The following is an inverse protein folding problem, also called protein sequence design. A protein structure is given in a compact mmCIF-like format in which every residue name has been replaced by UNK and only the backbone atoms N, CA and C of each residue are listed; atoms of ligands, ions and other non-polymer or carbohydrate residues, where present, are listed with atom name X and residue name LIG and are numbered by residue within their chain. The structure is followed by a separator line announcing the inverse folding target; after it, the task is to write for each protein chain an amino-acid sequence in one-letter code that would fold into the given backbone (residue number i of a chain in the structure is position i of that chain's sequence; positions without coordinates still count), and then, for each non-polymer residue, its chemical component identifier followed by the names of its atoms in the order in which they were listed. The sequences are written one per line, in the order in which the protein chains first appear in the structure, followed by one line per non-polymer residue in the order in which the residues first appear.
data_IF_620502872573
#
_entry.id   IF_620502872573
#
_cell.length_a   1.000
_cell.length_b   1.000
_cell.length_c   1.000
_cell.angle_alpha   90.00
_cell.angle_beta   90.00
_cell.angle_gamma   90.00
#
_symmetry.space_group_name_H-M   'P 1'
#
loop_
_entity.id
_entity.type
_entity.pdbx_description
1 polymer ?
#
# COMPACT_ATOMS: atom_id res chain seq x y z
N UNK A 1 80.59 -21.41 -45.43
CA UNK A 1 80.49 -20.88 -43.96
C UNK A 1 79.13 -20.03 -43.25
N UNK A 2 78.03 -20.05 -43.62
CA UNK A 2 76.89 -19.17 -43.92
C UNK A 2 75.86 -19.80 -42.59
N UNK A 3 75.73 -19.22 -41.78
CA UNK A 3 74.57 -19.98 -40.86
C UNK A 3 73.26 -19.15 -40.60
N UNK A 4 72.09 -19.84 -41.97
CA UNK A 4 71.02 -19.94 -41.78
C UNK A 4 70.15 -19.85 -40.05
N UNK A 5 69.51 -18.60 -39.40
CA UNK A 5 68.93 -18.56 -38.77
C UNK A 5 67.47 -18.94 -38.99
N UNK A 6 66.70 -20.12 -38.54
CA UNK A 6 65.49 -20.30 -38.96
C UNK A 6 64.15 -19.14 -38.21
N UNK A 7 63.71 -18.44 -38.73
CA UNK A 7 62.75 -17.37 -37.83
C UNK A 7 61.37 -18.39 -37.84
N UNK A 8 60.82 -18.96 -36.76
CA UNK A 8 59.79 -19.42 -36.52
C UNK A 8 58.91 -18.56 -35.88
N UNK A 9 57.83 -18.02 -36.93
CA UNK A 9 56.64 -17.12 -37.19
C UNK A 9 55.54 -17.80 -36.09
N UNK A 10 55.25 -18.36 -34.93
CA UNK A 10 54.04 -18.55 -34.74
C UNK A 10 52.91 -17.65 -34.50
N UNK A 11 51.87 -17.78 -35.06
CA UNK A 11 51.09 -17.30 -35.63
C UNK A 11 50.16 -17.53 -34.60
N UNK A 12 49.39 -16.68 -33.76
CA UNK A 12 48.70 -16.74 -32.36
C UNK A 12 47.20 -16.60 -32.92
N UNK A 13 46.64 -17.55 -33.55
CA UNK A 13 44.49 -16.86 -33.61
C UNK A 13 44.29 -16.86 -32.59
N UNK A 14 44.19 -15.57 -32.30
CA UNK A 14 43.07 -15.27 -31.06
C UNK A 14 41.93 -15.37 -31.60
N UNK A 15 41.23 -16.73 -30.85
CA UNK A 15 39.46 -16.97 -31.03
C UNK A 15 38.65 -15.82 -29.96
N UNK A 16 38.52 -14.29 -30.68
CA UNK A 16 37.01 -13.81 -30.48
C UNK A 16 35.78 -14.44 -30.31
N UNK A 17 35.78 -14.61 -29.05
CA UNK A 17 34.14 -15.29 -29.25
C UNK A 17 33.65 -14.55 -28.51
N UNK A 18 32.45 -13.89 -29.63
CA UNK A 18 31.12 -12.60 -28.97
C UNK A 18 31.32 -12.95 -27.75
N UNK A 19 31.16 -12.36 -26.46
CA UNK A 19 30.12 -12.48 -25.37
C UNK A 19 28.72 -12.01 -25.85
N UNK A 20 27.75 -12.78 -25.90
CA UNK A 20 26.37 -12.17 -26.35
C UNK A 20 26.02 -11.75 -24.97
N UNK A 21 26.12 -10.82 -24.38
CA UNK A 21 25.27 -10.29 -23.54
C UNK A 21 23.97 -10.70 -23.93
N UNK A 22 23.17 -11.21 -22.63
CA UNK A 22 21.88 -11.32 -22.75
C UNK A 22 21.37 -10.55 -22.02
N UNK A 23 21.14 -9.36 -22.60
CA UNK A 23 20.03 -8.06 -22.76
C UNK A 23 18.92 -8.80 -21.50
N UNK A 24 18.86 -8.82 -20.30
CA UNK A 24 17.71 -9.57 -19.83
C UNK A 24 16.92 -8.15 -20.11
N UNK A 25 15.94 -8.74 -21.06
CA UNK A 25 14.78 -7.97 -21.13
C UNK A 25 13.89 -7.54 -19.63
N UNK A 26 13.67 -6.27 -19.73
CA UNK A 26 12.92 -5.29 -19.00
C UNK A 26 11.81 -6.25 -19.13
N UNK A 27 11.32 -7.00 -17.94
CA UNK A 27 10.30 -6.89 -18.12
C UNK A 27 9.10 -5.93 -18.47
N UNK A 28 8.38 -6.01 -19.08
CA UNK A 28 7.59 -5.02 -19.78
C UNK A 28 6.04 -4.84 -18.74
N UNK A 29 6.87 -4.44 -17.62
CA UNK A 29 5.39 -4.00 -16.56
C UNK A 29 4.70 -2.99 -17.09
N UNK A 30 3.39 -2.86 -17.27
CA UNK A 30 2.94 -1.55 -17.10
C UNK A 30 2.62 -0.60 -16.30
N UNK A 31 3.34 0.24 -16.81
CA UNK A 31 3.90 1.84 -15.59
C UNK A 31 2.80 2.32 -15.41
N UNK A 32 2.53 2.15 -14.10
CA UNK A 32 1.39 2.44 -13.03
C UNK A 32 1.68 4.33 -12.92
N UNK A 33 0.83 4.66 -14.53
CA UNK A 33 0.91 6.32 -14.14
C UNK A 33 -0.10 6.81 -13.38
N UNK A 34 0.08 7.34 -12.10
CA UNK A 34 -0.22 8.16 -11.22
C UNK A 34 -0.49 9.66 -11.51
N UNK A 35 -1.35 10.06 -11.99
CA UNK A 35 -1.24 11.40 -12.70
C UNK A 35 -1.71 12.01 -11.40
N UNK A 36 -2.42 12.04 -10.43
CA UNK A 36 -3.00 12.33 -9.14
C UNK A 36 -3.15 12.05 -7.75
N UNK A 37 -2.38 12.22 -7.26
CA UNK A 37 -2.51 11.82 -5.66
C UNK A 37 -3.95 11.05 -5.22
N UNK A 38 -4.61 12.02 -5.74
CA UNK A 38 -5.98 11.57 -5.72
C UNK A 38 -6.52 10.11 -5.96
N UNK A 39 -6.00 9.67 -6.94
CA UNK A 39 -6.44 8.34 -7.17
C UNK A 39 -6.13 7.17 -6.45
N UNK A 40 -4.68 7.56 -5.65
CA UNK A 40 -4.08 7.05 -4.48
C UNK A 40 -4.83 6.19 -3.37
N UNK A 41 -5.50 7.59 -3.36
CA UNK A 41 -6.31 7.30 -2.11
C UNK A 41 -8.34 7.38 -2.28
N UNK A 42 -8.80 6.62 -1.44
CA UNK A 42 -10.15 6.66 -1.51
C UNK A 42 -10.88 7.76 -0.19
N UNK A 43 -11.77 8.28 0.00
CA UNK A 43 -12.00 9.32 0.68
C UNK A 43 -13.36 9.52 0.37
N UNK A 44 -14.23 9.19 1.68
CA UNK A 44 -15.49 9.65 2.08
C UNK A 44 -15.77 10.71 3.16
N UNK A 45 -16.92 11.37 2.89
CA UNK A 45 -16.91 12.34 3.31
C UNK A 45 -18.41 11.73 4.50
N UNK A 46 -17.80 12.16 6.20
CA UNK A 46 -19.11 12.15 6.93
C UNK A 46 -20.01 13.03 6.75
N UNK A 47 -21.33 12.51 7.07
CA UNK A 47 -22.89 12.99 6.96
C UNK A 47 -22.83 14.51 7.91
N UNK A 48 -23.00 15.62 7.35
CA UNK A 48 -23.35 16.70 8.65
C UNK A 48 -24.34 16.72 9.74
N UNK A 49 -25.01 15.47 9.70
CA UNK A 49 -25.48 15.05 11.02
C UNK A 49 -25.24 14.27 11.59
N UNK A 50 -24.07 13.42 11.26
CA UNK A 50 -23.29 12.65 12.27
C UNK A 50 -22.29 13.25 13.13
N UNK A 51 -21.76 13.61 13.99
CA UNK A 51 -20.96 13.61 15.09
C UNK A 51 -19.81 13.00 14.85
N UNK A 52 -18.39 13.30 15.37
CA UNK A 52 -17.06 12.83 15.14
C UNK A 52 -16.94 11.88 15.75
N UNK A 53 -17.95 11.79 17.39
CA UNK A 53 -18.23 10.81 18.17
C UNK A 53 -19.01 9.34 17.70
N UNK A 54 -20.02 9.66 16.92
CA UNK A 54 -20.59 8.76 16.31
C UNK A 54 -19.99 8.28 15.09
N UNK A 55 -19.52 8.86 14.68
CA UNK A 55 -18.36 8.15 13.24
C UNK A 55 -17.37 7.23 14.03
N UNK A 56 -16.66 7.75 14.64
CA UNK A 56 -15.71 6.71 15.57
C UNK A 56 -16.25 5.74 15.86
N UNK A 57 -17.46 5.96 16.96
CA UNK A 57 -18.44 4.77 17.39
C UNK A 57 -18.45 3.68 15.98
N UNK A 58 -19.18 4.31 15.20
CA UNK A 58 -20.24 3.40 13.90
C UNK A 58 -18.93 2.44 13.22
N UNK A 59 -17.11 3.35 13.00
CA UNK A 59 -16.04 2.40 12.26
C UNK A 59 -16.16 1.70 13.23
N UNK A 60 -15.87 1.61 14.62
CA UNK A 60 -15.73 0.48 15.52
C UNK A 60 -16.58 -0.82 15.49
N UNK A 61 -17.63 -0.15 15.65
CA UNK A 61 -18.88 -1.10 15.96
C UNK A 61 -19.12 -2.24 14.51
N UNK A 62 -18.26 -1.04 13.14
CA UNK A 62 -19.07 -2.13 12.32
C UNK A 62 -17.44 -3.27 12.01
N UNK A 63 -16.24 -2.52 12.11
CA UNK A 63 -14.88 -3.41 12.37
C UNK A 63 -15.13 -4.60 13.23
N UNK A 64 -16.23 -4.56 14.66
CA UNK A 64 -15.88 -5.74 15.38
C UNK A 64 -16.95 -6.77 14.87
N UNK A 65 -17.99 -6.13 14.60
CA UNK A 65 -19.38 -6.84 13.60
C UNK A 65 -18.64 -7.98 12.36
N UNK A 66 -17.70 -7.30 11.46
CA UNK A 66 -17.21 -8.08 10.39
C UNK A 66 -16.01 -8.63 10.69
N UNK A 67 -15.60 -8.92 12.09
CA UNK A 67 -14.47 -9.76 12.72
C UNK A 67 -12.65 -8.50 11.80
N UNK A 68 -12.92 -7.68 11.85
CA UNK A 68 -12.03 -6.72 11.20
C UNK A 68 -11.06 -5.73 13.04
N UNK A 69 -10.15 -6.75 13.47
CA UNK A 69 -9.73 -6.29 14.66
C UNK A 69 -8.80 -5.11 14.83
N UNK A 70 -9.68 -4.38 15.63
CA UNK A 70 -8.78 -2.74 16.00
C UNK A 70 -7.70 -3.15 16.84
N UNK A 71 -6.73 -2.65 16.03
CA UNK A 71 -4.94 -2.68 16.38
C UNK A 71 -4.93 -1.21 16.89
N UNK A 72 -5.16 0.13 17.09
CA UNK A 72 -4.78 0.99 17.96
C UNK A 72 -5.32 2.14 16.76
N UNK A 73 -5.27 3.69 17.58
CA UNK A 73 -6.10 4.56 17.56
C UNK A 73 -4.69 5.87 17.64
N UNK A 74 -4.02 6.29 16.52
CA UNK A 74 -2.99 7.58 16.96
C UNK A 74 -3.66 8.65 16.89
N UNK A 75 -3.53 9.41 18.20
CA UNK A 75 -4.51 10.71 18.17
C UNK A 75 -3.79 11.54 17.66
N UNK A 76 -3.59 12.33 16.54
CA UNK A 76 -2.28 13.00 16.01
C UNK A 76 -2.50 14.30 15.95
N UNK A 77 -3.63 14.79 15.71
CA UNK A 77 -4.15 16.14 16.87
C UNK A 77 -3.84 16.17 17.89
N UNK A 78 -4.24 15.17 18.71
CA UNK A 78 -4.14 15.92 20.58
C UNK A 78 -2.76 15.88 20.78
N UNK A 79 -1.98 14.83 20.13
CA UNK A 79 -0.39 14.80 20.43
C UNK A 79 0.31 15.96 19.82
N UNK A 80 -0.20 17.19 18.94
CA UNK A 80 0.25 18.17 18.41
C UNK A 80 0.09 19.12 19.61
N UNK A 81 -1.63 19.02 19.39
CA UNK A 81 -1.94 20.27 20.63
C UNK A 81 -1.50 20.03 21.86
N UNK A 82 -0.74 19.19 22.61
CA UNK A 82 0.16 18.92 23.80
C UNK A 82 1.26 19.71 23.89
N UNK A 83 1.78 20.00 22.60
CA UNK A 83 3.16 20.04 22.07
C UNK A 83 2.97 22.21 22.12
N UNK A 84 1.49 22.59 21.86
CA UNK A 84 1.02 23.97 22.22
C UNK A 84 0.93 24.25 19.97
N UNK A 85 0.65 23.30 19.45
CA UNK A 85 0.36 23.14 17.78
C UNK A 85 -1.15 22.94 17.70
N UNK A 86 -1.63 23.85 17.44
CA UNK A 86 -3.14 24.29 16.46
C UNK A 86 -3.08 23.87 15.63
N UNK A 87 -3.98 22.35 15.16
CA UNK A 87 -4.02 21.61 13.66
C UNK A 87 -5.44 21.25 13.66
N UNK A 88 -5.88 21.22 12.43
CA UNK A 88 -7.36 20.37 12.48
C UNK A 88 -7.38 19.20 13.24
N UNK A 89 -8.38 18.34 12.88
CA UNK A 89 -8.53 17.03 13.95
C UNK A 89 -8.18 16.06 12.56
N UNK A 90 -7.08 15.03 13.40
CA UNK A 90 -6.37 13.88 12.54
C UNK A 90 -6.51 12.79 13.55
N UNK A 91 -7.21 12.03 13.46
CA UNK A 91 -6.74 10.59 13.75
C UNK A 91 -6.53 9.15 12.79
N UNK A 92 -5.80 8.59 13.51
CA UNK A 92 -5.39 7.04 12.37
C UNK A 92 -5.57 5.83 13.34
N UNK A 93 -7.25 5.44 12.85
CA UNK A 93 -7.35 4.09 12.82
C UNK A 93 -6.90 3.19 12.29
N UNK A 94 -6.25 1.83 13.14
CA UNK A 94 -5.38 1.07 12.59
C UNK A 94 -6.63 -0.40 12.65
N UNK A 95 -6.25 -1.31 11.93
CA UNK A 95 -7.60 -2.23 11.49
C UNK A 95 -6.53 -3.73 11.17
N UNK A 96 -6.66 -4.97 11.37
CA UNK A 96 -6.09 -6.13 10.64
C UNK A 96 -6.68 -7.62 11.04
N UNK A 97 -7.08 -8.22 9.72
CA UNK A 97 -7.49 -9.37 9.93
C UNK A 97 -5.94 -10.23 10.22
N UNK A 98 -5.84 -10.82 11.40
CA UNK A 98 -4.61 -11.67 11.86
C UNK A 98 -4.74 -12.89 10.73
N UNK A 99 -5.96 -13.38 10.21
CA UNK A 99 -5.49 -14.73 9.81
C UNK A 99 -5.20 -14.26 8.15
N UNK A 100 -5.66 -13.18 7.41
CA UNK A 100 -5.27 -12.40 6.33
C UNK A 100 -3.91 -12.39 6.37
N UNK A 101 -3.67 -11.67 7.75
CA UNK A 101 -2.21 -10.98 7.71
C UNK A 101 -1.29 -12.05 8.00
N UNK A 102 -1.39 -13.06 8.54
CA UNK A 102 -0.88 -14.90 8.36
C UNK A 102 -0.53 -15.20 7.11
N UNK A 103 -1.70 -15.15 6.38
CA UNK A 103 -1.34 -15.88 4.67
C UNK A 103 -0.35 -14.91 3.80
N UNK A 104 -0.77 -13.68 3.79
CA UNK A 104 0.27 -12.34 3.22
C UNK A 104 1.54 -13.23 3.41
N UNK A 105 1.89 -13.27 5.18
CA UNK A 105 3.41 -12.89 5.50
C UNK A 105 4.08 -14.57 5.64
N UNK A 106 2.88 -15.46 5.33
CA UNK A 106 3.35 -16.73 4.97
C UNK A 106 3.71 -16.95 3.47
N UNK A 107 3.79 -16.21 2.44
CA UNK A 107 3.49 -16.29 0.67
C UNK A 107 4.72 -15.25 0.71
N UNK A 108 4.75 -14.02 1.38
CA UNK A 108 5.86 -13.27 1.29
C UNK A 108 6.14 -12.24 2.56
N UNK A 109 7.27 -12.52 3.55
CA UNK A 109 7.21 -10.90 4.49
C UNK A 109 7.44 -10.08 4.21
N UNK A 110 7.37 -9.33 3.00
CA UNK A 110 7.59 -8.08 2.33
C UNK A 110 5.87 -7.56 2.76
N UNK A 111 4.53 -8.55 2.39
CA UNK A 111 3.67 -7.90 2.45
C UNK A 111 3.16 -7.44 4.08
N UNK A 112 3.88 -7.58 5.10
CA UNK A 112 4.05 -7.01 6.32
C UNK A 112 4.29 -5.37 5.89
N UNK A 113 5.01 -5.13 5.36
CA UNK A 113 4.76 -3.12 4.90
C UNK A 113 3.45 -2.55 4.56
N UNK A 114 2.52 -3.27 4.10
CA UNK A 114 0.85 -2.79 3.69
C UNK A 114 0.05 -3.08 5.06
N UNK A 115 0.64 -3.65 6.61
CA UNK A 115 0.04 -3.65 7.56
C UNK A 115 0.41 -3.12 8.50
N UNK A 116 -0.49 -2.63 9.45
CA UNK A 116 -1.90 -3.08 9.57
C UNK A 116 -2.95 -1.95 8.48
N UNK A 117 -3.80 -1.99 8.05
CA UNK A 117 -4.54 -1.28 6.84
C UNK A 117 -5.23 -0.18 8.26
N UNK A 118 -5.04 1.52 7.53
CA UNK A 118 -5.32 2.63 8.25
C UNK A 118 -7.15 3.36 7.65
N UNK A 119 -7.37 3.93 8.31
CA UNK A 119 -8.56 4.90 7.60
C UNK A 119 -7.92 5.86 8.60
N UNK A 120 -7.64 7.09 8.27
CA UNK A 120 -7.57 8.16 8.81
C UNK A 120 -8.89 9.35 8.57
N UNK A 121 -9.34 9.76 9.67
CA UNK A 121 -10.24 10.81 9.48
C UNK A 121 -10.00 12.11 10.38
N UNK A 122 -10.14 13.06 9.18
CA UNK A 122 -9.35 14.17 8.87
C UNK A 122 -10.75 15.33 8.66
N UNK A 123 -10.27 16.36 9.60
CA UNK A 123 -10.98 17.69 9.15
C UNK A 123 -10.29 19.07 8.26
N UNK A 124 -11.24 18.86 7.30
CA UNK A 124 -10.65 20.10 6.43
C UNK A 124 -10.46 21.73 6.56
N UNK A 125 -10.40 22.52 5.50
CA UNK A 125 -10.18 23.98 6.24
C UNK A 125 -11.35 24.74 6.40
N UNK A 126 -12.76 23.92 5.78
CA UNK A 126 -14.05 24.22 6.20
C UNK A 126 -14.63 23.45 7.24
N UNK A 127 -13.67 22.72 7.79
CA UNK A 127 -14.45 22.03 9.14
C UNK A 127 -15.16 20.60 8.52
N UNK A 128 -15.16 20.20 7.22
CA UNK A 128 -15.59 19.48 6.92
C UNK A 128 -14.64 17.63 7.70
N UNK A 129 -15.68 16.87 7.92
CA UNK A 129 -15.27 15.56 8.63
C UNK A 129 -14.98 14.74 7.11
N UNK A 130 -13.88 13.84 6.67
CA UNK A 130 -13.69 12.93 5.90
C UNK A 130 -12.72 11.99 6.48
N UNK A 131 -12.95 10.87 5.75
CA UNK A 131 -12.67 9.36 5.73
C UNK A 131 -12.04 9.42 4.84
N UNK A 132 -10.48 8.73 4.91
CA UNK A 132 -9.50 8.32 3.89
C UNK A 132 -8.68 7.41 4.31
N UNK A 133 -8.87 6.49 3.26
CA UNK A 133 -7.94 5.19 3.02
C UNK A 133 -6.64 4.58 1.68
N UNK A 134 -5.74 4.22 1.82
CA UNK A 134 -5.26 3.65 0.41
C UNK A 134 -5.90 3.07 0.03
N UNK A 135 -6.45 3.43 -1.71
CA UNK A 135 -6.89 2.81 -2.86
C UNK A 135 -6.33 1.47 -3.27
N UNK A 136 -6.75 0.20 -2.78
CA UNK A 136 -6.42 -0.52 -2.61
C UNK A 136 -6.82 -1.78 -4.25
N UNK A 137 -7.46 -0.87 -4.48
CA UNK A 137 -8.02 -1.01 -6.08
C UNK A 137 -6.57 -1.11 -7.15
N UNK A 138 -5.88 -0.08 -6.54
CA UNK A 138 -5.05 0.06 -7.49
C UNK A 138 -3.54 -1.33 -7.41
N UNK A 139 -3.66 -1.61 -6.46
CA UNK A 139 -2.81 -2.63 -5.86
C UNK A 139 -3.36 -3.85 -6.20
N UNK A 140 -4.64 -4.56 -6.57
CA UNK A 140 -5.74 -5.61 -6.97
C UNK A 140 -5.33 -5.67 -8.33
N UNK A 141 -5.48 -4.22 -8.99
CA UNK A 141 -6.09 -4.08 -10.68
C UNK A 141 -4.34 -4.49 -11.39
N UNK A 142 -3.32 -3.93 -10.43
CA UNK A 142 -1.31 -3.67 -10.97
C UNK A 142 -1.16 -4.88 -12.09
N UNK A 143 -1.16 -5.90 -11.37
CA UNK A 143 -0.88 -7.52 -11.93
C UNK A 143 0.32 -7.40 -10.84
N UNK A 144 0.59 -6.51 -9.98
CA UNK A 144 1.94 -7.19 -9.07
C UNK A 144 1.70 -7.49 -8.01
N UNK A 145 0.45 -7.98 -7.92
CA UNK A 145 -0.44 -8.72 -6.43
C UNK A 145 -0.25 -10.05 -7.41
N UNK A 146 0.29 -11.32 -6.76
CA UNK A 146 0.26 -12.57 -7.17
C UNK A 146 -1.32 -12.99 -7.08
N UNK A 147 -1.71 -13.75 -7.82
CA UNK A 147 -2.88 -14.22 -8.09
C UNK A 147 -3.54 -15.16 -6.13
N UNK A 148 -2.69 -15.59 -5.76
CA UNK A 148 -3.07 -16.47 -4.71
C UNK A 148 -3.47 -15.38 -3.81
N UNK A 149 -2.81 -13.76 -3.69
CA UNK A 149 -3.28 -13.21 -2.44
C UNK A 149 -4.59 -12.10 -2.78
N UNK A 150 -5.23 -12.10 -4.08
CA UNK A 150 -5.96 -11.48 -5.11
C UNK A 150 -7.02 -11.16 -4.31
N UNK A 151 -7.69 -12.39 -4.12
CA UNK A 151 -8.97 -13.04 -2.76
C UNK A 151 -8.60 -12.17 -2.01
N UNK A 152 -7.51 -12.25 -0.94
CA UNK A 152 -7.55 -11.68 0.07
C UNK A 152 -7.67 -10.05 -0.13
N UNK A 153 -6.92 -9.92 -1.06
CA UNK A 153 -7.02 -7.88 -1.39
C UNK A 153 -8.29 -7.42 -1.13
N UNK A 154 -8.57 -8.38 -2.09
CA UNK A 154 -10.28 -7.64 -2.47
C UNK A 154 -11.21 -8.02 -1.34
N UNK A 155 -11.13 -9.01 -0.13
CA UNK A 155 -12.02 -9.45 1.11
C UNK A 155 -11.42 -8.36 2.03
N UNK A 156 -9.97 -7.74 2.15
CA UNK A 156 -9.93 -6.77 2.87
C UNK A 156 -10.39 -5.29 2.53
N UNK A 157 -9.96 -4.88 0.85
CA UNK A 157 -10.24 -4.04 -0.09
C UNK A 157 -11.96 -3.63 0.50
N UNK A 158 -13.31 -4.54 0.33
CA UNK A 158 -14.56 -4.73 1.25
C UNK A 158 -14.28 -4.21 2.18
N UNK A 159 -13.73 -5.07 3.32
CA UNK A 159 -13.92 -4.68 4.71
C UNK A 159 -13.56 -3.53 5.00
N UNK A 160 -12.77 -2.60 4.90
CA UNK A 160 -12.13 -2.07 4.97
C UNK A 160 -13.28 -0.48 4.19
N UNK A 161 -13.99 -0.22 3.36
CA UNK A 161 -14.98 0.32 2.40
C UNK A 161 -16.26 0.19 3.55
N UNK A 162 -16.54 -1.10 3.99
CA UNK A 162 -17.45 -1.06 4.86
C UNK A 162 -17.80 -0.30 6.03
N UNK A 163 -15.81 -0.29 6.75
CA UNK A 163 -16.07 0.27 7.95
C UNK A 163 -15.43 1.75 7.71
N UNK A 164 -15.77 2.52 6.33
CA UNK A 164 -15.86 3.78 6.30
C UNK A 164 -16.79 4.04 5.64
N UNK A 165 -18.04 3.41 5.01
CA UNK A 165 -19.07 3.66 5.38
C UNK A 165 -20.07 3.92 5.79
N UNK A 166 -19.93 2.53 7.38
CA UNK A 166 -20.30 3.07 8.44
C UNK A 166 -19.90 4.16 9.12
N UNK A 167 -18.79 4.31 9.25
CA UNK A 167 -18.23 5.76 9.92
C UNK A 167 -18.59 6.64 9.19
N UNK A 168 -18.35 6.91 8.02
CA UNK A 168 -19.05 8.18 7.46
C UNK A 168 -20.94 8.55 7.26
N UNK A 169 -21.21 6.77 7.60
CA UNK A 169 -22.87 7.45 7.82
C UNK A 169 -23.65 7.53 9.07
N UNK A 170 -22.71 7.12 9.83
CA UNK A 170 -23.42 7.21 11.62
C UNK A 170 -24.14 6.05 11.45
N UNK A 171 -24.21 5.03 10.80
CA UNK A 171 -25.02 3.33 10.67
C UNK A 171 -24.31 2.55 11.74
N UNK A 172 -25.24 2.13 12.42
CA UNK A 172 -24.64 0.91 12.96
C UNK A 172 -24.91 -0.28 12.67
#
# INVERSE_FOLDING_TARGET
MKSIKSFWFVLTLALTLPVAALAAGKADHPEINITDIKQTVVQMSVKNNVSREDAIQALMSRAAEINLKFVARQQVSRELESRGLKTPYLDIFQFCNPEDAREMIMFDPIYAAYMPCRIAMVEDKEGKLWLMMLNLDMLINSELLPPELTEIAIRVNQAMLDVMVAGATGEF
#
